data_IF_229851591095
#
_entry.id   IF_229851591095
#
_cell.length_a   1.000
_cell.length_b   1.000
_cell.length_c   1.000
_cell.angle_alpha   90.00
_cell.angle_beta   90.00
_cell.angle_gamma   90.00
#
_symmetry.space_group_name_H-M   'P 1'
#
loop_
_entity.id
_entity.type
_entity.pdbx_description
1 polymer ?
#
# COMPACT_ATOMS: atom_id res chain seq x y z
N UNK A 1 -6.49 -6.52 -19.64
CA UNK A 1 -5.31 -6.98 -19.27
C UNK A 1 -5.51 -6.90 -17.72
N UNK A 2 -6.20 -7.59 -16.69
CA UNK A 2 -5.81 -7.63 -15.00
C UNK A 2 -4.50 -7.62 -14.38
N UNK A 3 -4.04 -6.10 -14.76
CA UNK A 3 -2.36 -6.01 -13.57
C UNK A 3 -3.09 -6.62 -12.59
N UNK A 4 -2.30 -7.53 -11.45
CA UNK A 4 -2.49 -7.33 -10.19
C UNK A 4 -2.77 -8.74 -9.21
N UNK A 5 -3.38 -9.47 -10.10
CA UNK A 5 -3.99 -10.80 -9.14
C UNK A 5 -3.48 -11.93 -10.36
N UNK A 6 -2.11 -12.45 -9.82
CA UNK A 6 -2.02 -13.88 -9.79
C UNK A 6 -2.22 -14.83 -9.20
N UNK A 7 -3.03 -15.70 -9.72
CA UNK A 7 -3.45 -16.84 -8.94
C UNK A 7 -2.78 -17.35 -7.97
N UNK A 8 -2.88 -17.40 -6.72
CA UNK A 8 -0.94 -18.13 -6.26
C UNK A 8 -1.46 -19.18 -5.80
N UNK A 9 -3.14 -19.70 -6.19
CA UNK A 9 -3.50 -21.06 -6.16
C UNK A 9 -2.93 -22.11 -7.77
N UNK A 10 -2.01 -22.76 -6.83
CA UNK A 10 -1.40 -23.89 -7.63
C UNK A 10 -1.74 -24.24 -9.62
N UNK A 11 -1.96 -23.07 -10.10
CA UNK A 11 -1.19 -23.10 -11.46
C UNK A 11 0.10 -23.06 -11.56
N UNK A 12 0.74 -24.55 -12.05
CA UNK A 12 1.90 -24.81 -13.10
C UNK A 12 1.72 -24.05 -14.07
N UNK A 13 2.74 -22.43 -13.66
CA UNK A 13 2.72 -21.61 -14.58
C UNK A 13 2.98 -22.77 -16.24
N UNK A 14 2.16 -22.53 -16.71
CA UNK A 14 3.05 -22.74 -18.29
C UNK A 14 4.23 -22.27 -19.18
N UNK A 15 4.70 -23.29 -19.51
CA UNK A 15 6.10 -22.73 -20.72
C UNK A 15 5.84 -21.18 -21.21
N UNK A 16 4.60 -21.35 -22.10
CA UNK A 16 4.29 -20.41 -22.65
C UNK A 16 4.72 -18.55 -21.63
N UNK A 17 3.92 -18.96 -20.32
CA UNK A 17 4.21 -17.77 -19.41
C UNK A 17 5.38 -17.45 -18.85
N UNK A 18 5.85 -18.58 -18.40
CA UNK A 18 7.62 -18.28 -18.30
C UNK A 18 8.28 -18.04 -19.44
N UNK A 19 8.08 -18.08 -20.84
CA UNK A 19 8.84 -17.60 -21.89
C UNK A 19 8.29 -15.82 -21.15
N UNK A 20 6.79 -15.96 -20.91
CA UNK A 20 6.37 -14.59 -21.45
C UNK A 20 7.15 -13.52 -20.40
N UNK A 21 7.34 -14.00 -19.03
CA UNK A 21 7.95 -13.20 -17.80
C UNK A 21 9.62 -13.12 -17.77
N UNK A 22 10.22 -14.23 -18.95
CA UNK A 22 11.39 -13.96 -19.22
C UNK A 22 11.60 -12.88 -20.26
N UNK A 23 10.93 -13.23 -21.53
CA UNK A 23 11.03 -11.93 -22.29
C UNK A 23 10.94 -10.69 -21.24
N UNK A 24 9.63 -9.70 -20.80
CA UNK A 24 9.56 -9.47 -20.03
C UNK A 24 10.58 -8.74 -19.37
N UNK A 25 11.00 -9.26 -18.25
CA UNK A 25 11.88 -9.12 -17.24
C UNK A 25 13.66 -8.60 -17.96
N UNK A 26 14.00 -9.35 -19.30
CA UNK A 26 15.65 -9.49 -19.61
C UNK A 26 15.69 -8.56 -21.21
N UNK A 27 14.73 -8.40 -21.77
CA UNK A 27 14.34 -7.74 -23.35
C UNK A 27 13.78 -6.36 -22.69
N UNK A 28 12.75 -6.39 -21.87
CA UNK A 28 12.06 -5.32 -22.11
C UNK A 28 12.63 -3.98 -20.33
N UNK A 29 13.52 -3.79 -20.53
CA UNK A 29 14.24 -3.13 -19.29
C UNK A 29 14.04 -1.70 -19.31
N UNK A 30 13.64 -0.70 -18.12
CA UNK A 30 13.25 -1.55 -16.76
C UNK A 30 11.57 -2.03 -16.87
N UNK A 31 11.12 -1.61 -17.89
CA UNK A 31 9.78 -2.21 -18.25
C UNK A 31 9.27 -1.82 -19.76
N UNK A 32 7.81 -2.85 -19.84
CA UNK A 32 7.58 -2.84 -21.17
C UNK A 32 7.32 -1.39 -22.34
N UNK A 33 7.34 -0.26 -21.15
CA UNK A 33 7.73 1.37 -21.62
C UNK A 33 9.37 2.03 -22.40
N UNK A 34 9.91 0.71 -22.40
CA UNK A 34 11.81 1.06 -22.04
C UNK A 34 11.79 1.46 -23.83
N UNK A 35 11.08 1.45 -24.83
CA UNK A 35 10.80 1.73 -26.10
C UNK A 35 10.30 3.35 -26.00
N UNK A 36 9.91 3.89 -24.99
CA UNK A 36 9.13 5.21 -24.91
C UNK A 36 10.36 6.28 -24.51
N UNK A 37 11.54 5.90 -23.94
CA UNK A 37 12.66 6.63 -23.25
C UNK A 37 13.28 7.42 -24.80
N UNK A 38 13.53 6.94 -25.57
CA UNK A 38 14.48 7.99 -26.38
C UNK A 38 13.79 8.85 -27.42
N UNK A 39 12.66 8.55 -28.16
CA UNK A 39 11.53 9.23 -28.78
C UNK A 39 11.15 10.14 -27.54
N UNK A 40 10.57 9.81 -26.53
CA UNK A 40 10.33 11.26 -25.40
C UNK A 40 11.31 11.89 -25.19
N UNK A 41 12.38 11.55 -24.82
CA UNK A 41 13.80 12.68 -25.07
C UNK A 41 14.01 13.18 -25.57
N UNK A 42 13.78 12.61 -27.10
CA UNK A 42 14.23 13.66 -28.09
C UNK A 42 12.69 14.93 -28.33
N UNK A 43 11.81 14.52 -28.05
CA UNK A 43 10.53 15.30 -28.32
C UNK A 43 10.66 16.56 -27.15
N UNK A 44 10.81 16.26 -25.75
CA UNK A 44 10.95 17.20 -24.54
C UNK A 44 12.35 18.21 -24.74
N UNK A 45 13.37 17.26 -25.37
CA UNK A 45 14.40 18.40 -25.25
C UNK A 45 14.72 19.66 -26.00
N UNK A 46 13.17 19.40 -27.22
CA UNK A 46 12.73 20.43 -27.74
C UNK A 46 12.12 21.33 -27.23
N UNK A 47 10.86 20.46 -27.05
CA UNK A 47 9.79 21.31 -26.24
C UNK A 47 10.36 22.55 -25.09
N UNK A 48 10.79 21.65 -24.01
CA UNK A 48 11.71 22.75 -23.09
C UNK A 48 12.79 23.97 -23.50
N UNK A 49 12.84 23.09 -24.24
CA UNK A 49 13.60 25.07 -25.01
C UNK A 49 12.84 26.08 -25.28
N UNK A 50 11.79 25.92 -25.52
CA UNK A 50 10.47 26.89 -25.99
C UNK A 50 9.69 26.96 -24.94
N UNK A 51 9.60 26.04 -24.03
CA UNK A 51 8.88 26.10 -22.74
C UNK A 51 9.39 25.81 -21.36
N UNK A 52 10.34 26.69 -20.98
CA UNK A 52 11.14 26.56 -20.03
C UNK A 52 10.43 25.94 -18.45
N UNK A 53 11.33 24.95 -17.82
CA UNK A 53 10.45 25.04 -16.61
C UNK A 53 11.37 24.86 -15.44
N UNK A 54 11.16 25.47 -14.02
CA UNK A 54 11.97 25.56 -12.75
C UNK A 54 12.60 24.14 -12.27
N UNK A 55 11.96 23.41 -12.83
CA UNK A 55 12.27 21.85 -12.08
C UNK A 55 11.34 20.64 -12.85
N UNK A 56 11.70 19.62 -12.76
CA UNK A 56 10.76 18.27 -13.47
C UNK A 56 10.56 17.36 -12.17
N UNK A 57 9.52 16.66 -12.60
CA UNK A 57 9.02 15.55 -11.58
C UNK A 57 8.81 14.33 -12.38
N UNK A 58 9.21 13.33 -12.23
CA UNK A 58 9.07 11.84 -12.76
C UNK A 58 8.35 10.96 -11.90
N UNK A 59 7.93 10.16 -12.13
CA UNK A 59 7.07 8.92 -10.89
C UNK A 59 7.16 8.04 -11.57
N UNK A 60 7.46 6.87 -10.79
CA UNK A 60 7.48 5.36 -11.35
C UNK A 60 6.83 4.37 -9.85
N UNK A 61 5.90 3.57 -10.75
CA UNK A 61 6.22 2.94 -11.97
C UNK A 61 5.43 3.60 -12.76
N UNK A 62 5.72 3.51 -14.02
CA UNK A 62 6.86 2.78 -14.82
C UNK A 62 7.89 3.29 -14.80
N UNK A 63 9.08 2.54 -14.41
CA UNK A 63 10.75 3.13 -13.94
C UNK A 63 11.56 3.73 -15.32
N UNK A 64 10.97 3.62 -16.62
CA UNK A 64 11.49 4.20 -17.71
C UNK A 64 10.96 5.66 -18.34
N UNK A 65 9.90 6.05 -16.50
CA UNK A 65 9.80 7.74 -16.61
C UNK A 65 11.05 8.62 -16.22
N UNK A 66 11.68 7.81 -14.67
CA UNK A 66 13.08 8.21 -14.48
C UNK A 66 13.73 8.22 -15.54
N UNK A 67 14.36 7.62 -16.68
CA UNK A 67 15.32 7.37 -17.35
C UNK A 67 15.20 8.43 -18.70
N UNK A 68 13.50 8.90 -18.68
CA UNK A 68 13.38 10.12 -19.76
C UNK A 68 14.21 11.25 -18.41
N UNK A 69 13.74 11.32 -17.69
CA UNK A 69 13.91 12.56 -16.44
C UNK A 69 15.46 12.73 -16.37
N UNK A 70 16.01 11.72 -16.63
CA UNK A 70 18.05 11.82 -15.92
C UNK A 70 18.17 11.77 -17.23
N UNK A 71 17.34 11.43 -18.52
CA UNK A 71 18.62 11.99 -19.72
C UNK A 71 17.88 13.34 -19.80
N UNK A 72 16.97 14.17 -19.84
CA UNK A 72 16.66 15.35 -19.79
C UNK A 72 17.67 16.39 -18.95
N UNK A 73 17.71 15.18 -17.63
CA UNK A 73 18.63 16.03 -16.42
C UNK A 73 20.01 16.61 -16.85
N UNK A 74 20.29 15.42 -17.59
CA UNK A 74 21.95 15.20 -17.91
C UNK A 74 22.00 16.43 -19.09
N UNK A 75 20.69 16.56 -20.23
CA UNK A 75 21.06 17.27 -21.22
C UNK A 75 20.66 18.75 -21.28
N UNK A 76 19.65 19.25 -19.96
CA UNK A 76 19.18 20.79 -20.15
C UNK A 76 19.64 21.17 -18.62
N UNK A 77 20.22 20.12 -17.97
CA UNK A 77 20.66 20.87 -16.17
C UNK A 77 19.63 20.99 -15.76
N UNK A 78 18.20 20.66 -15.62
CA UNK A 78 16.79 21.01 -15.25
C UNK A 78 16.85 20.55 -13.69
N UNK A 79 16.84 21.32 -12.53
CA UNK A 79 16.74 20.17 -11.24
C UNK A 79 15.87 19.02 -11.50
N UNK A 80 15.80 18.19 -10.87
CA UNK A 80 14.98 16.76 -10.82
C UNK A 80 14.37 16.05 -9.39
N UNK A 81 13.33 15.94 -9.49
CA UNK A 81 12.62 14.98 -8.50
C UNK A 81 12.12 13.86 -9.22
N UNK A 82 12.96 12.69 -8.36
CA UNK A 82 12.60 11.19 -8.52
C UNK A 82 11.46 10.21 -7.90
N UNK A 83 10.04 10.47 -8.10
CA UNK A 83 9.20 10.10 -7.10
C UNK A 83 8.91 8.17 -7.20
N UNK A 84 9.25 7.59 -6.48
CA UNK A 84 9.33 5.88 -6.19
C UNK A 84 8.47 5.97 -5.80
N UNK A 85 7.22 5.67 -6.32
CA UNK A 85 5.49 5.12 -5.68
C UNK A 85 5.63 3.72 -4.74
N UNK A 86 6.91 3.06 -5.96
CA UNK A 86 7.34 1.36 -5.48
C UNK A 86 8.60 1.48 -6.31
N UNK A 87 9.28 0.42 -4.91
CA UNK A 87 10.85 -0.12 -5.15
C UNK A 87 10.67 -0.28 -6.80
N UNK A 88 12.15 -0.21 -7.29
CA UNK A 88 12.62 -0.96 -8.61
C UNK A 88 13.01 -2.54 -8.56
N UNK A 89 14.05 -2.52 -7.83
CA UNK A 89 14.63 -4.00 -8.07
C UNK A 89 14.31 -4.43 -6.71
N UNK A 90 13.50 -3.77 -5.61
CA UNK A 90 13.70 -4.53 -4.16
C UNK A 90 11.97 -4.30 -3.96
N UNK A 91 11.11 -4.85 -5.40
CA UNK A 91 9.65 -5.12 -5.28
C UNK A 91 9.42 -6.59 -4.76
N UNK A 92 8.55 -6.66 -4.34
CA UNK A 92 8.37 -8.19 -3.23
C UNK A 92 8.50 -9.45 -4.90
N UNK A 93 7.49 -8.88 -6.04
CA UNK A 93 7.86 -9.73 -7.27
C UNK A 93 9.20 -9.85 -7.85
N UNK A 94 9.89 -9.20 -7.52
CA UNK A 94 10.95 -8.82 -8.39
C UNK A 94 12.15 -10.01 -8.56
N UNK A 95 12.31 -11.39 -7.73
CA UNK A 95 12.37 -12.27 -8.16
C UNK A 95 11.70 -13.60 -8.75
N UNK A 96 10.53 -12.92 -9.02
CA UNK A 96 9.47 -13.59 -10.34
C UNK A 96 9.84 -13.59 -11.78
N UNK A 97 10.37 -12.19 -11.60
CA UNK A 97 10.96 -11.63 -13.36
C UNK A 97 12.06 -13.19 -14.08
N UNK A 98 12.43 -13.64 -13.27
CA UNK A 98 13.48 -14.51 -13.98
C UNK A 98 14.40 -14.12 -14.38
N UNK A 99 15.09 -13.14 -14.07
CA UNK A 99 16.17 -12.58 -14.42
C UNK A 99 17.40 -13.28 -14.96
N UNK A 100 18.22 -12.93 -15.85
CA UNK A 100 19.73 -13.36 -16.27
C UNK A 100 20.12 -12.52 -15.38
N UNK A 101 21.54 -12.93 -15.02
CA UNK A 101 22.59 -12.45 -14.50
C UNK A 101 22.88 -11.16 -15.27
N UNK A 102 22.75 -10.79 -16.28
CA UNK A 102 22.93 -9.74 -17.02
C UNK A 102 22.08 -8.41 -17.09
N UNK A 103 20.20 -9.22 -17.15
CA UNK A 103 19.00 -8.14 -16.96
C UNK A 103 18.85 -7.81 -15.34
N UNK A 104 19.16 -8.57 -14.50
CA UNK A 104 19.51 -8.43 -12.70
C UNK A 104 20.98 -7.09 -12.61
N UNK A 105 22.26 -6.98 -13.54
CA UNK A 105 23.00 -6.18 -13.04
C UNK A 105 22.56 -4.78 -14.25
N UNK A 106 21.47 -4.69 -14.85
CA UNK A 106 21.25 -3.61 -15.66
C UNK A 106 20.03 -3.18 -15.14
N UNK A 107 18.98 -3.72 -14.69
CA UNK A 107 18.19 -3.08 -13.49
C UNK A 107 18.88 -2.19 -12.55
N UNK A 108 19.82 -3.04 -11.78
CA UNK A 108 20.81 -2.17 -10.14
C UNK A 108 21.45 -1.57 -11.20
N UNK A 109 22.16 -1.20 -12.40
CA UNK A 109 22.99 -0.43 -12.72
C UNK A 109 21.84 1.27 -12.95
N UNK A 110 20.77 0.95 -13.95
CA UNK A 110 19.93 1.93 -14.12
C UNK A 110 19.20 2.49 -12.83
N UNK A 111 18.84 1.53 -12.06
CA UNK A 111 17.79 2.67 -10.95
C UNK A 111 19.07 2.75 -9.69
N UNK A 112 20.62 2.72 -9.97
CA UNK A 112 21.56 3.25 -8.88
C UNK A 112 21.73 4.85 -9.95
N UNK A 113 21.92 4.84 -11.19
CA UNK A 113 22.01 6.04 -12.59
C UNK A 113 20.65 6.76 -12.13
N UNK A 114 19.86 6.41 -11.74
CA UNK A 114 18.37 7.54 -11.69
C UNK A 114 18.33 8.01 -10.06
N UNK A 115 19.14 6.98 -9.06
CA UNK A 115 19.24 7.58 -7.86
C UNK A 115 20.69 8.44 -7.55
N UNK A 116 21.19 8.41 -7.90
CA UNK A 116 22.52 9.41 -7.89
C UNK A 116 22.75 10.45 -8.45
N UNK A 117 21.43 10.51 -9.19
CA UNK A 117 21.73 11.47 -10.45
C UNK A 117 20.25 12.74 -10.35
N UNK A 118 19.15 12.30 -9.39
CA UNK A 118 18.19 12.74 -9.08
C UNK A 118 18.85 14.03 -7.81
N UNK A 119 18.08 14.94 -7.91
CA UNK A 119 18.52 16.18 -7.14
C UNK A 119 17.92 16.08 -5.46
N UNK A 120 16.35 15.21 -5.71
CA UNK A 120 15.97 14.63 -4.49
C UNK A 120 14.92 13.65 -4.99
N UNK A 121 14.96 12.41 -4.17
CA UNK A 121 13.97 11.01 -4.17
C UNK A 121 12.80 11.24 -3.08
N UNK A 122 12.12 11.15 -3.69
CA UNK A 122 10.95 10.61 -2.76
C UNK A 122 10.03 9.08 -2.96
N UNK A 123 9.27 8.67 -1.97
CA UNK A 123 9.14 7.35 -1.60
C UNK A 123 7.55 7.69 -0.22
N UNK A 124 6.74 6.43 -0.40
CA UNK A 124 6.04 6.13 0.14
C UNK A 124 6.00 6.05 1.38
N UNK A 125 7.07 5.64 1.96
CA UNK A 125 7.58 4.48 2.94
C UNK A 125 8.89 5.21 3.38
N UNK A 126 8.68 4.37 4.95
CA UNK A 126 10.11 5.33 5.55
C UNK A 126 10.93 3.82 5.17
N UNK A 127 10.95 2.56 5.56
CA UNK A 127 11.51 1.59 5.17
C UNK A 127 12.30 1.32 3.50
N UNK A 128 10.99 1.19 2.25
CA UNK A 128 11.27 2.10 0.95
C UNK A 128 12.28 2.88 1.26
N UNK A 129 12.52 4.24 1.98
CA UNK A 129 13.53 5.47 1.98
C UNK A 129 14.82 4.91 2.26
N UNK A 130 14.99 4.35 2.88
CA UNK A 130 16.38 3.31 4.12
C UNK A 130 16.82 2.19 2.65
N UNK A 131 16.01 1.52 1.69
CA UNK A 131 16.15 0.98 1.26
C UNK A 131 16.78 1.68 -0.31
N UNK A 132 16.17 2.82 -0.60
CA UNK A 132 16.97 3.62 -1.70
C UNK A 132 17.91 4.42 -1.41
N UNK A 133 18.31 4.77 -0.01
CA UNK A 133 19.39 5.34 0.67
C UNK A 133 20.51 4.23 0.38
N UNK A 134 20.33 3.07 0.80
CA UNK A 134 21.24 1.81 0.52
C UNK A 134 21.96 1.66 -0.92
N UNK A 135 20.93 1.79 -1.73
CA UNK A 135 20.89 1.91 -2.84
C UNK A 135 21.80 2.95 -4.12
N UNK A 136 22.25 4.15 -2.98
CA UNK A 136 22.93 5.22 -3.49
C UNK A 136 21.87 6.38 -3.49
N UNK A 137 20.54 6.49 -3.29
CA UNK A 137 20.04 7.88 -3.15
C UNK A 137 20.66 9.06 -2.18
N UNK A 138 20.61 10.23 -2.36
CA UNK A 138 21.80 11.21 -1.70
C UNK A 138 21.13 12.06 -0.76
N UNK A 139 19.42 11.59 -1.30
CA UNK A 139 18.60 12.52 -0.20
C UNK A 139 16.97 11.90 -0.74
N UNK A 140 16.65 11.36 0.08
CA UNK A 140 15.35 10.58 0.15
C UNK A 140 14.22 11.64 1.32
N UNK A 141 12.84 11.91 0.89
CA UNK A 141 11.99 12.20 1.35
C UNK A 141 10.78 11.56 1.89
N UNK A 142 10.15 10.91 2.69
CA UNK A 142 9.26 10.17 2.25
C UNK A 142 7.94 11.28 2.70
N UNK A 143 7.01 11.25 1.37
CA UNK A 143 5.94 11.85 1.50
C UNK A 143 4.79 10.68 1.12
N UNK A 144 4.01 10.25 2.53
CA UNK A 144 3.08 8.94 2.40
C UNK A 144 2.09 9.15 1.31
N UNK A 145 1.42 8.07 0.62
CA UNK A 145 -0.48 8.25 0.14
C UNK A 145 -1.35 8.77 0.95
N UNK A 146 -1.99 9.63 1.06
CA UNK A 146 -3.12 10.16 1.73
C UNK A 146 -4.33 9.73 1.58
N UNK A 147 -5.54 10.53 2.20
CA UNK A 147 -6.48 10.40 1.93
C UNK A 147 -7.19 11.92 1.51
N UNK A 148 -8.21 11.79 0.27
CA UNK A 148 -9.38 12.96 0.41
C UNK A 148 -10.02 13.76 0.90
N UNK A 149 -9.82 14.51 1.55
CA UNK A 149 -11.02 15.23 2.09
C UNK A 149 -12.51 15.07 1.22
N UNK A 150 -13.11 14.11 1.87
CA UNK A 150 -14.32 13.68 0.97
C UNK A 150 -15.13 14.17 2.09
N UNK A 151 -15.95 15.23 1.76
CA UNK A 151 -17.32 15.77 2.75
C UNK A 151 -18.25 14.44 2.48
N UNK A 152 -18.30 14.10 3.93
CA UNK A 152 -19.32 13.07 4.27
C UNK A 152 -21.16 13.60 4.15
N UNK A 153 -21.07 14.47 3.56
CA UNK A 153 -22.19 15.85 2.93
C UNK A 153 -22.56 15.69 4.80
N UNK A 154 -22.34 15.84 5.30
CA UNK A 154 -23.46 15.80 6.72
C UNK A 154 -24.28 14.53 7.10
N UNK A 155 -24.02 13.54 6.56
CA UNK A 155 -24.05 12.51 7.29
C UNK A 155 -24.07 11.66 8.15
N UNK A 156 -24.60 11.63 9.32
CA UNK A 156 -24.45 10.72 10.51
C UNK A 156 -24.47 9.47 10.22
N UNK A 157 -23.79 8.51 9.83
CA UNK A 157 -23.49 7.47 9.77
C UNK A 157 -23.54 6.51 11.39
N UNK A 158 -24.53 5.69 11.38
CA UNK A 158 -24.62 4.74 12.94
C UNK A 158 -24.04 3.60 12.86
N UNK A 159 -23.46 3.64 13.36
CA UNK A 159 -22.20 2.16 13.32
C UNK A 159 -22.94 1.13 13.40
N UNK A 160 -22.65 -0.30 13.03
CA UNK A 160 -23.80 -1.26 12.86
C UNK A 160 -23.95 -1.62 14.48
N UNK A 161 -25.19 -2.20 15.15
CA UNK A 161 -25.51 -2.61 16.49
C UNK A 161 -24.49 -4.18 16.26
N UNK A 162 -23.90 -4.55 15.67
CA UNK A 162 -23.25 -5.62 15.49
C UNK A 162 -21.57 -5.19 15.78
N UNK A 163 -21.21 -6.15 16.33
CA UNK A 163 -19.70 -6.12 16.63
C UNK A 163 -18.68 -6.35 15.09
N UNK A 164 -19.05 -5.41 13.93
CA UNK A 164 -18.86 -5.87 12.92
C UNK A 164 -17.40 -5.67 12.28
N UNK A 165 -16.48 -6.57 12.40
CA UNK A 165 -15.03 -6.38 11.80
C UNK A 165 -14.92 -6.14 10.32
N UNK A 166 -14.57 -5.52 9.21
CA UNK A 166 -14.74 -5.15 8.22
C UNK A 166 -13.42 -5.50 6.92
N UNK A 167 -12.95 -6.25 6.49
CA UNK A 167 -12.00 -5.96 5.28
C UNK A 167 -12.45 -5.64 3.74
N UNK A 168 -11.86 -4.61 3.45
CA UNK A 168 -12.65 -4.01 2.07
C UNK A 168 -11.37 -3.98 1.32
N UNK A 169 -11.76 -4.72 -0.01
CA UNK A 169 -10.72 -5.04 -1.03
C UNK A 169 -10.26 -6.26 -1.42
N UNK A 170 -8.94 -6.62 -1.78
CA UNK A 170 -9.21 -8.50 -2.64
C UNK A 170 -8.20 -9.07 -1.17
N UNK A 171 -8.50 -10.22 -0.98
CA UNK A 171 -8.04 -11.12 0.10
C UNK A 171 -7.44 -12.36 -0.79
N UNK A 172 -5.89 -11.98 -1.30
CA UNK A 172 -5.21 -12.78 -1.77
C UNK A 172 -4.78 -13.93 -0.89
N UNK A 173 -3.63 -14.93 -1.01
CA UNK A 173 -3.25 -16.17 0.05
C UNK A 173 -2.14 -15.71 0.80
N UNK A 174 -1.69 -14.79 -0.12
CA UNK A 174 -0.09 -13.86 0.82
C UNK A 174 -1.10 -13.01 2.13
N UNK A 175 -2.16 -12.55 2.33
CA UNK A 175 -2.75 -11.93 3.55
C UNK A 175 -3.82 -12.61 3.82
N UNK A 176 -3.79 -14.39 3.94
CA UNK A 176 -4.82 -14.75 5.08
C UNK A 176 -3.75 -14.67 6.03
N UNK A 177 -4.87 -14.49 7.07
CA UNK A 177 -4.30 -14.11 8.77
C UNK A 177 -4.71 -15.21 9.27
N UNK A 178 -4.48 -16.70 8.57
CA UNK A 178 -4.56 -18.13 9.90
C UNK A 178 -4.76 -17.60 11.20
N UNK A 179 -3.88 -17.34 12.02
CA UNK A 179 -4.14 -17.23 13.29
C UNK A 179 -5.15 -16.03 13.77
N UNK A 180 -5.85 -14.77 13.20
CA UNK A 180 -6.63 -13.88 13.45
C UNK A 180 -7.88 -14.94 12.67
N UNK A 181 -8.12 -15.63 12.00
CA UNK A 181 -8.87 -16.15 12.09
C UNK A 181 -9.34 -17.57 13.37
N UNK A 182 -8.44 -17.95 13.30
CA UNK A 182 -8.00 -19.09 14.77
C UNK A 182 -8.57 -18.35 16.24
N UNK A 183 -7.99 -17.13 16.32
CA UNK A 183 -8.61 -16.22 17.43
C UNK A 183 -10.15 -15.96 17.29
N UNK A 184 -10.68 -15.17 16.47
CA UNK A 184 -11.83 -15.03 16.31
C UNK A 184 -12.84 -16.84 16.52
N UNK A 185 -12.80 -17.46 15.91
CA UNK A 185 -12.68 -18.91 15.71
C UNK A 185 -13.04 -19.33 17.59
N UNK A 186 -11.98 -19.46 18.47
CA UNK A 186 -11.47 -20.01 19.49
C UNK A 186 -12.48 -19.11 20.92
N UNK A 187 -12.50 -17.78 20.45
CA UNK A 187 -13.66 -16.74 20.93
C UNK A 187 -15.05 -17.11 21.20
N UNK A 188 -15.66 -17.52 19.51
CA UNK A 188 -16.49 -17.76 19.57
C UNK A 188 -17.27 -19.12 20.16
N UNK A 189 -16.40 -19.48 20.23
CA UNK A 189 -16.71 -21.55 20.31
C UNK A 189 -16.80 -21.21 22.27
N UNK A 190 -16.09 -20.10 23.04
CA UNK A 190 -15.78 -20.29 24.19
C UNK A 190 -16.86 -19.00 25.19
N UNK A 191 -17.40 -17.70 23.60
CA UNK A 191 -18.33 -17.14 24.49
C UNK A 191 -19.71 -16.88 23.84
N UNK A 192 -20.62 -17.16 24.14
CA UNK A 192 -21.92 -17.20 23.09
C UNK A 192 -21.92 -15.51 22.79
N UNK A 193 -22.23 -14.68 23.70
CA UNK A 193 -22.54 -13.27 23.62
C UNK A 193 -21.55 -12.70 22.53
N UNK A 194 -20.48 -13.01 22.50
CA UNK A 194 -19.50 -13.02 21.44
C UNK A 194 -19.84 -13.11 19.74
N UNK A 195 -20.14 -14.78 20.18
CA UNK A 195 -20.76 -15.08 19.40
C UNK A 195 -21.92 -15.00 18.15
N UNK A 196 -22.85 -14.22 18.96
CA UNK A 196 -23.98 -13.44 18.95
C UNK A 196 -24.12 -12.38 17.76
N UNK A 197 -22.75 -11.29 18.76
CA UNK A 197 -22.67 -10.08 18.43
C UNK A 197 -21.62 -9.53 17.02
N UNK A 198 -20.68 -11.07 17.04
CA UNK A 198 -19.53 -10.54 16.01
C UNK A 198 -20.52 -10.94 14.07
N UNK A 199 -19.84 -9.77 13.69
CA UNK A 199 -20.22 -9.84 12.09
C UNK A 199 -18.94 -10.11 11.39
N UNK A 200 -18.18 -10.45 10.42
CA UNK A 200 -17.52 -10.58 9.87
C UNK A 200 -17.69 -9.91 8.39
N UNK A 201 -17.41 -8.65 7.57
CA UNK A 201 -17.60 -8.42 6.32
C UNK A 201 -16.33 -8.64 5.39
N UNK A 202 -16.15 -9.78 4.51
CA UNK A 202 -15.01 -9.33 3.62
C UNK A 202 -15.72 -8.71 2.30
N UNK A 203 -15.36 -7.56 2.05
CA UNK A 203 -15.91 -7.05 0.85
C UNK A 203 -14.67 -7.04 -0.23
N UNK A 204 -15.36 -7.50 -1.36
CA UNK A 204 -14.28 -7.62 -2.73
C UNK A 204 -13.70 -9.33 -2.96
N UNK A 205 -12.68 -9.50 -3.74
CA UNK A 205 -12.56 -10.88 -4.30
C UNK A 205 -11.56 -11.53 -2.86
N UNK A 206 -12.04 -12.59 -2.76
CA UNK A 206 -11.44 -13.66 -1.49
C UNK A 206 -10.82 -15.06 -2.25
N UNK A 207 -10.06 -14.77 -1.27
CA UNK A 207 -9.29 -16.42 -1.92
C UNK A 207 -9.55 -17.21 -0.88
N UNK A 208 -9.97 -18.58 -2.07
CA UNK A 208 -10.17 -20.02 -1.37
C UNK A 208 -9.48 -19.83 -0.19
N UNK A 209 -8.25 -19.97 0.35
CA UNK A 209 -7.37 -20.51 1.18
C UNK A 209 -8.37 -19.97 2.55
N UNK A 210 -8.49 -18.84 2.29
CA UNK A 210 -9.09 -17.88 3.33
C UNK A 210 -10.59 -18.27 3.87
N UNK A 211 -11.45 -18.21 2.88
CA UNK A 211 -12.62 -18.92 2.92
C UNK A 211 -12.79 -20.43 4.15
N UNK A 212 -11.53 -21.41 3.33
CA UNK A 212 -11.35 -22.71 3.53
C UNK A 212 -10.74 -21.92 5.99
N UNK A 213 -10.08 -21.32 5.64
CA UNK A 213 -9.63 -21.54 6.99
C UNK A 213 -10.41 -20.96 8.07
N UNK A 214 -11.65 -19.58 7.30
CA UNK A 214 -12.85 -19.37 8.38
C UNK A 214 -13.87 -20.64 8.77
N UNK A 215 -14.43 -21.06 7.48
CA UNK A 215 -14.74 -22.32 7.69
C UNK A 215 -14.43 -23.50 8.75
N UNK A 216 -13.18 -23.57 8.77
CA UNK A 216 -12.40 -24.41 9.79
C UNK A 216 -12.61 -24.08 11.15
N UNK A 217 -12.41 -23.07 11.37
CA UNK A 217 -12.52 -21.78 12.94
C UNK A 217 -14.16 -22.08 13.28
N UNK A 218 -14.74 -22.07 12.23
CA UNK A 218 -16.60 -22.66 12.42
C UNK A 218 -17.27 -20.67 12.52
N UNK A 219 -16.88 -19.64 11.91
CA UNK A 219 -17.11 -18.52 12.11
C UNK A 219 -17.54 -18.50 10.66
N UNK A 220 -18.24 -19.36 9.81
CA UNK A 220 -18.08 -18.83 8.68
C UNK A 220 -19.61 -18.44 8.49
N UNK A 221 -20.39 -18.83 9.54
CA UNK A 221 -22.19 -18.22 10.05
C UNK A 221 -22.22 -16.50 10.14
N UNK A 222 -21.07 -16.30 10.88
CA UNK A 222 -20.61 -14.96 11.09
C UNK A 222 -20.27 -14.18 9.92
N UNK A 223 -19.87 -14.51 9.10
CA UNK A 223 -19.07 -13.96 8.08
C UNK A 223 -20.01 -14.19 6.61
N UNK A 224 -20.04 -12.84 6.01
CA UNK A 224 -20.51 -12.12 4.85
C UNK A 224 -19.64 -11.77 3.48
N UNK A 225 -19.83 -12.57 2.51
CA UNK A 225 -18.78 -12.22 1.38
C UNK A 225 -19.57 -11.64 0.20
N UNK A 226 -19.14 -10.48 0.12
CA UNK A 226 -19.57 -9.11 -0.63
C UNK A 226 -18.35 -9.14 -2.01
N UNK A 227 -19.08 -9.43 -3.00
CA UNK A 227 -17.77 -9.53 -3.98
C UNK A 227 -18.27 -8.37 -5.02
N UNK A 228 -18.76 -7.78 -4.50
CA UNK A 228 -18.88 -5.82 -5.36
C UNK A 228 -19.32 -4.93 -4.98
N UNK A 229 -19.26 -3.90 -4.52
CA UNK A 229 -20.09 -2.77 -3.72
C UNK A 229 -19.55 -1.56 -4.76
N UNK A 230 -20.30 -0.59 -5.13
CA UNK A 230 -20.09 0.57 -5.82
C UNK A 230 -18.91 1.46 -5.24
N UNK A 231 -18.00 2.23 -5.77
CA UNK A 231 -17.24 3.09 -4.87
C UNK A 231 -18.04 3.52 -4.10
N UNK A 232 -18.96 4.31 -4.06
CA UNK A 232 -19.30 5.98 -3.71
C UNK A 232 -20.06 4.89 -2.29
N UNK A 233 -20.09 4.29 -1.99
CA UNK A 233 -21.03 2.81 -1.11
C UNK A 233 -19.57 2.82 -0.13
N UNK A 234 -18.82 2.44 -0.24
CA UNK A 234 -17.49 2.03 0.49
C UNK A 234 -17.06 2.89 1.51
N UNK A 235 -17.08 4.19 2.06
CA UNK A 235 -17.19 5.29 2.74
C UNK A 235 -17.93 5.01 3.89
N UNK A 236 -19.21 4.61 3.38
CA UNK A 236 -20.71 4.46 3.76
C UNK A 236 -20.07 2.99 4.79
N UNK A 237 -20.09 1.91 4.28
CA UNK A 237 -19.35 0.55 4.46
C UNK A 237 -17.99 0.64 5.80
N UNK A 238 -17.26 1.48 5.22
CA UNK A 238 -16.38 1.61 6.54
C UNK A 238 -16.61 2.42 7.88
N UNK A 239 -17.67 3.49 7.89
CA UNK A 239 -17.67 3.93 8.96
C UNK A 239 -18.86 3.32 9.68
N UNK A 240 -19.85 2.11 8.98
CA UNK A 240 -20.90 1.57 9.19
C UNK A 240 -20.29 0.23 10.21
N UNK A 241 -18.88 -0.30 9.94
CA UNK A 241 -18.13 -1.05 10.60
C UNK A 241 -17.58 -0.44 12.02
N UNK A 242 -17.50 -1.66 13.11
CA UNK A 242 -16.98 -1.73 14.52
C UNK A 242 -15.49 -1.32 14.39
N UNK A 243 -14.61 -2.27 13.60
CA UNK A 243 -13.46 -2.33 13.60
C UNK A 243 -13.17 -2.97 12.11
N UNK A 244 -12.02 -2.13 11.36
CA UNK A 244 -11.20 -1.67 10.11
C UNK A 244 -10.66 -2.87 10.04
N UNK A 245 -10.29 -3.93 9.23
CA UNK A 245 -9.39 -5.26 9.12
C UNK A 245 -8.28 -4.73 8.16
N UNK A 246 -7.16 -4.04 8.93
CA UNK A 246 -6.31 -4.22 7.69
C UNK A 246 -5.36 -5.57 7.74
N UNK A 247 -5.32 -5.99 6.49
CA UNK A 247 -4.29 -7.47 6.10
C UNK A 247 -3.38 -6.56 5.23
N UNK A 248 -1.65 -6.52 6.08
CA UNK A 248 -0.73 -6.75 5.20
C UNK A 248 -0.36 -8.05 4.56
N UNK A 249 0.22 -8.26 3.45
CA UNK A 249 0.83 -9.48 2.95
C UNK A 249 2.02 -9.55 3.54
N UNK A 250 1.51 -11.25 4.09
CA UNK A 250 3.05 -11.56 5.26
C UNK A 250 3.98 -12.03 4.01
N UNK A 251 4.97 -11.34 3.29
CA UNK A 251 6.44 -11.46 2.72
C UNK A 251 7.53 -10.70 3.06
N UNK A 252 8.70 -11.19 2.56
CA UNK A 252 10.00 -10.50 3.27
C UNK A 252 10.18 -8.97 3.48
N UNK A 253 9.59 -7.68 2.50
CA UNK A 253 9.02 -6.85 2.52
C UNK A 253 8.05 -6.31 3.09
N UNK A 254 7.18 -7.13 3.93
CA UNK A 254 6.04 -6.60 4.49
C UNK A 254 6.08 -5.22 5.26
N UNK A 255 7.37 -4.89 6.37
CA UNK A 255 7.65 -3.75 6.84
C UNK A 255 7.38 -2.57 5.90
N UNK A 256 7.60 -2.35 5.02
CA UNK A 256 7.54 -1.07 3.75
C UNK A 256 6.08 -1.49 3.49
N UNK A 257 5.35 -1.92 3.14
CA UNK A 257 4.29 -2.48 2.55
C UNK A 257 3.14 -0.76 3.13
N UNK A 258 2.61 0.14 2.39
CA UNK A 258 1.89 1.41 2.82
C UNK A 258 0.43 1.11 1.63
N UNK A 259 -0.37 0.81 2.05
CA UNK A 259 -1.64 0.42 1.09
C UNK A 259 -2.45 1.60 1.16
N UNK A 260 -3.00 2.01 0.16
CA UNK A 260 -4.41 3.06 -0.01
C UNK A 260 -5.23 3.01 0.82
N UNK A 261 -5.71 1.34 1.63
CA UNK A 261 -6.94 1.60 2.31
C UNK A 261 -6.30 1.88 3.50
N UNK A 262 -5.20 1.82 4.06
CA UNK A 262 -4.84 2.40 5.35
C UNK A 262 -5.18 3.94 5.73
N UNK A 263 -5.16 4.82 4.64
CA UNK A 263 -5.41 6.61 4.65
C UNK A 263 -6.90 6.77 4.23
N UNK A 264 -7.67 5.25 3.65
CA UNK A 264 -9.09 5.46 3.47
C UNK A 264 -9.15 4.99 4.97
N UNK A 265 -9.12 4.17 5.73
CA UNK A 265 -9.91 3.58 7.01
C UNK A 265 -9.27 4.85 7.98
N UNK A 266 -8.34 5.66 8.14
CA UNK A 266 -7.79 6.50 8.76
C UNK A 266 -8.82 7.69 9.00
N UNK A 267 -9.49 8.09 7.47
CA UNK A 267 -10.31 9.09 6.87
C UNK A 267 -11.96 8.69 7.53
N UNK A 268 -11.99 7.16 7.89
CA UNK A 268 -13.55 6.70 8.16
C UNK A 268 -13.61 7.02 9.64
N UNK A 269 -12.75 7.69 10.45
CA UNK A 269 -12.49 7.49 12.25
C UNK A 269 -12.96 5.93 12.70
N UNK A 270 -12.90 5.28 12.12
CA UNK A 270 -13.12 3.81 12.90
C UNK A 270 -11.60 3.09 13.35
N UNK A 271 -11.72 3.01 14.37
CA UNK A 271 -11.16 1.60 14.80
C UNK A 271 -9.93 0.91 13.53
N UNK A 272 -8.51 1.15 13.74
CA UNK A 272 -7.93 -0.24 12.92
C UNK A 272 -7.28 -0.99 13.31
N UNK A 273 -7.59 -2.22 13.33
CA UNK A 273 -6.94 -3.73 13.56
C UNK A 273 -6.20 -3.95 12.18
N UNK A 274 -4.57 -3.80 12.35
CA UNK A 274 -3.95 -4.37 11.44
C UNK A 274 -3.16 -6.12 12.10
N UNK A 275 -3.08 -6.35 11.26
CA UNK A 275 -1.94 -7.64 11.13
C UNK A 275 -1.25 -7.85 9.89
N UNK A 276 -0.21 -7.66 11.02
CA UNK A 276 1.37 -7.16 9.90
C UNK A 276 2.47 -6.96 10.88
N UNK A 277 3.23 -6.55 10.43
CA UNK A 277 4.95 -6.07 11.39
C UNK A 277 4.53 -4.69 12.26
N UNK A 278 4.51 -5.19 13.50
CA UNK A 278 4.41 -4.29 14.39
C UNK A 278 5.24 -3.22 14.14
N UNK A 279 6.60 -3.65 14.09
CA UNK A 279 7.86 -2.15 13.73
C UNK A 279 8.02 -1.50 12.14
N UNK A 280 6.39 -1.92 11.58
CA UNK A 280 6.16 -1.43 10.27
C UNK A 280 5.83 -0.41 10.19
N UNK A 281 6.22 0.33 8.96
CA UNK A 281 5.44 1.69 8.48
C UNK A 281 4.02 1.83 8.37
N UNK A 282 3.04 1.20 8.10
CA UNK A 282 1.45 0.95 8.48
C UNK A 282 1.32 0.84 10.12
N UNK A 283 2.00 -0.11 10.86
CA UNK A 283 2.15 0.17 12.30
C UNK A 283 2.21 1.41 12.92
N UNK A 284 3.69 2.40 12.47
CA UNK A 284 3.52 3.64 12.45
C UNK A 284 2.95 4.48 12.94
N UNK A 285 2.28 4.62 11.04
CA UNK A 285 1.18 5.35 11.06
C UNK A 285 -0.21 5.22 11.46
N UNK A 286 -0.50 4.10 11.97
CA UNK A 286 -1.94 3.49 13.11
C UNK A 286 -1.99 4.58 14.17
N UNK A 287 -0.18 3.90 14.89
CA UNK A 287 0.30 4.32 16.22
C UNK A 287 0.08 5.86 16.48
N UNK A 288 0.56 6.54 15.39
CA UNK A 288 1.04 7.53 15.45
C UNK A 288 -0.32 8.57 15.20
N UNK A 289 -1.22 7.92 14.48
CA UNK A 289 -2.71 8.68 13.78
C UNK A 289 -3.49 8.13 15.47
N UNK A 290 -3.10 7.62 16.58
CA UNK A 290 -3.42 7.00 16.98
C UNK A 290 -5.57 6.06 16.36
N UNK A 291 -4.84 5.74 15.75
CA UNK A 291 -6.00 5.25 14.94
C UNK A 291 -6.56 3.48 15.03
N UNK A 292 -5.88 2.87 15.87
CA UNK A 292 -6.17 1.46 16.01
C UNK A 292 -4.53 0.88 16.89
N UNK A 293 -4.46 -0.09 16.34
CA UNK A 293 -3.49 -1.77 16.95
C UNK A 293 -3.31 -2.65 15.75
N UNK A 294 -1.45 -2.77 16.06
CA UNK A 294 -0.91 -3.75 15.18
C UNK A 294 -0.51 -4.69 15.74
N UNK A 295 -0.87 -6.15 15.23
CA UNK A 295 -0.79 -7.31 16.10
C UNK A 295 -0.34 -8.23 15.01
N UNK A 296 1.25 -8.57 15.41
CA UNK A 296 2.24 -9.65 14.63
C UNK A 296 1.33 -10.75 13.89
N UNK A 297 1.78 -11.21 12.69
CA UNK A 297 1.20 -12.44 11.81
C UNK A 297 1.25 -13.80 12.90
N UNK A 298 1.83 -14.10 13.58
CA UNK A 298 2.40 -14.97 14.56
C UNK A 298 1.51 -14.86 15.64
N UNK A 299 1.52 -13.53 16.58
CA UNK A 299 0.73 -13.45 17.92
C UNK A 299 -0.37 -13.65 17.87
N UNK A 300 -0.90 -14.85 17.69
CA UNK A 300 -2.18 -15.30 17.81
C UNK A 300 -2.73 -15.04 19.33
N UNK A 301 -1.96 -14.87 20.46
CA UNK A 301 -2.32 -14.70 21.95
C UNK A 301 -2.86 -13.14 21.98
N UNK A 302 -1.67 -12.32 21.54
CA UNK A 302 -1.87 -10.70 21.40
C UNK A 302 -3.43 -10.36 20.66
N UNK A 303 -3.49 -11.30 19.32
CA UNK A 303 -4.76 -11.37 18.53
C UNK A 303 -5.89 -11.29 19.52
N UNK A 304 -6.21 -12.52 20.16
CA UNK A 304 -7.24 -12.80 21.26
C UNK A 304 -7.26 -11.47 22.49
N UNK A 305 -6.32 -11.18 22.66
CA UNK A 305 -6.61 -9.87 24.00
C UNK A 305 -6.54 -8.49 22.99
N UNK A 306 -6.23 -8.38 21.97
CA UNK A 306 -6.71 -7.18 21.75
C UNK A 306 -8.02 -7.29 21.05
N UNK A 307 -8.89 -8.40 20.26
CA UNK A 307 -9.99 -8.66 19.37
C UNK A 307 -10.73 -8.32 21.13
N UNK A 308 -10.50 -9.16 22.24
CA UNK A 308 -11.21 -9.04 23.91
C UNK A 308 -11.68 -6.87 24.27
N UNK A 309 -10.16 -6.55 24.08
CA UNK A 309 -10.46 -5.76 24.63
C UNK A 309 -11.21 -4.51 23.30
N UNK A 310 -11.17 -4.30 22.50
CA UNK A 310 -12.12 -4.13 21.21
C UNK A 310 -13.43 -4.51 21.21
N UNK A 311 -14.15 -5.72 21.84
CA UNK A 311 -14.78 -5.91 22.19
C UNK A 311 -15.83 -5.27 23.21
N UNK A 312 -14.53 -5.53 24.21
CA UNK A 312 -15.49 -4.68 25.54
C UNK A 312 -15.48 -3.16 25.17
N UNK A 313 -14.90 -2.61 24.56
CA UNK A 313 -14.90 -1.08 23.97
C UNK A 313 -16.66 -0.82 23.14
N UNK A 314 -16.43 -1.95 22.70
CA UNK A 314 -17.62 -1.86 21.87
C UNK A 314 -18.93 -2.02 22.89
N UNK A 315 -18.92 -3.05 23.49
CA UNK A 315 -19.99 -3.22 24.50
C UNK A 315 -20.04 -1.92 25.54
N UNK A 316 -19.00 -1.13 25.52
CA UNK A 316 -19.69 0.20 26.60
C UNK A 316 -19.98 0.86 25.83
N UNK A 317 -20.18 1.50 24.44
CA UNK A 317 -20.30 2.43 23.79
C UNK A 317 -19.08 3.21 23.19
N UNK A 318 -17.95 2.76 23.76
CA UNK A 318 -16.54 3.96 23.71
C UNK A 318 -15.32 3.57 22.76
N UNK A 319 -16.31 2.57 21.53
CA UNK A 319 -14.99 2.56 20.63
C UNK A 319 -15.03 3.35 19.77
N UNK A 320 -13.56 4.11 19.96
CA UNK A 320 -13.14 5.05 18.70
C UNK A 320 -12.09 4.46 18.56
N UNK A 321 -12.19 5.22 16.69
CA UNK A 321 -10.58 5.00 16.27
C UNK A 321 -9.48 6.24 16.18
N UNK A 322 -9.06 7.21 14.66
CA UNK A 322 -8.76 8.07 15.00
C UNK A 322 -9.40 9.34 15.04
N UNK A 323 -8.86 10.75 15.60
CA UNK A 323 -9.66 12.12 15.22
C UNK A 323 -9.45 13.02 14.23
N UNK A 324 -9.48 13.86 13.58
CA UNK A 324 -9.42 14.22 12.39
C UNK A 324 -7.99 15.10 12.79
N UNK A 325 -8.08 15.97 13.66
CA UNK A 325 -6.39 16.73 14.20
C UNK A 325 -5.45 15.15 14.24
N UNK A 326 -5.44 14.44 14.61
CA UNK A 326 -4.06 13.25 14.44
C UNK A 326 -4.02 12.80 13.13
N UNK A 327 -5.24 12.57 12.32
CA UNK A 327 -4.54 12.50 10.75
C UNK A 327 -4.39 13.20 9.42
N UNK A 328 -4.57 14.42 10.21
CA UNK A 328 -4.41 15.79 8.94
C UNK A 328 -3.62 16.14 8.28
N UNK A 329 -2.59 15.46 8.74
CA UNK A 329 -1.24 15.34 8.05
C UNK A 329 -1.20 14.55 7.13
N UNK A 330 -2.04 13.51 6.88
CA UNK A 330 -2.12 12.38 5.70
C UNK A 330 -3.04 12.61 5.15
N UNK A 331 -3.89 13.84 4.73
CA UNK A 331 -4.56 14.24 3.86
C UNK A 331 -3.77 14.61 2.45
N UNK A 332 -4.12 14.53 1.48
CA UNK A 332 -3.22 14.70 0.47
C UNK A 332 -3.26 16.71 0.44
N UNK A 333 -4.18 17.01 0.68
CA UNK A 333 -3.99 18.85 0.43
C UNK A 333 -2.82 18.91 1.63
N UNK A 334 -2.22 18.18 2.81
CA UNK A 334 -0.87 18.42 3.65
C UNK A 334 -0.13 17.98 2.93
N UNK A 335 0.31 16.28 2.35
CA UNK A 335 1.18 16.00 1.41
C UNK A 335 1.65 17.04 0.45
N UNK A 336 0.61 17.35 -0.18
CA UNK A 336 0.94 18.36 -1.64
C UNK A 336 1.29 19.46 -0.78
N UNK A 337 1.62 20.08 0.08
CA UNK A 337 1.76 21.39 0.57
C UNK A 337 3.28 20.69 0.78
N UNK A 338 4.01 19.71 1.46
CA UNK A 338 5.00 19.31 1.80
C UNK A 338 5.75 19.11 0.56
N UNK A 339 5.04 18.42 -0.26
CA UNK A 339 5.86 18.09 -1.64
C UNK A 339 5.84 19.62 -2.37
N UNK A 340 5.51 21.03 -2.36
CA UNK A 340 5.19 21.49 -3.11
C UNK A 340 6.57 22.90 -2.35
N UNK A 341 6.92 22.78 -0.53
CA UNK A 341 8.04 23.11 0.17
C UNK A 341 9.05 22.51 -0.71
N UNK A 342 9.03 21.11 -0.80
CA UNK A 342 10.22 20.28 -1.05
C UNK A 342 10.95 20.71 -2.44
N UNK A 343 9.80 21.24 -3.70
CA UNK A 343 9.77 21.81 -5.45
C UNK A 343 11.21 23.28 -5.35
N UNK A 344 10.11 24.26 -4.15
CA UNK A 344 10.55 25.13 -3.66
C UNK A 344 12.09 25.22 -3.33
N UNK A 345 11.74 24.64 -2.47
CA UNK A 345 13.46 24.21 -1.74
C UNK A 345 14.54 23.63 -3.26
N UNK A 346 14.19 22.92 -3.80
CA UNK A 346 15.19 22.46 -4.94
C UNK A 346 15.31 23.47 -6.08
N UNK A 347 14.39 24.49 -5.97
CA UNK A 347 14.58 25.32 -7.08
C UNK A 347 15.32 26.75 -6.57
N UNK A 348 15.41 26.89 -5.47
CA UNK A 348 16.30 27.71 -4.84
C UNK A 348 17.29 27.71 -4.58
N UNK A 349 17.75 26.16 -3.98
CA UNK A 349 19.02 25.91 -3.42
C UNK A 349 19.89 24.79 -4.70
N UNK A 350 19.16 24.19 -5.75
CA UNK A 350 19.62 23.41 -6.89
C UNK A 350 20.85 24.31 -7.74
N UNK A 351 20.44 25.39 -7.89
CA UNK A 351 21.16 26.21 -8.52
C UNK A 351 22.95 26.32 -8.75
#
# INVERSE_FOLDING_TARGET
>A
MKVGFINEGERKQGWKENLSLWVRGNLFIPDARCWWVKPSVRFLKNYLKEHPVDAMISTGPPHSMHLIALQLRKALNIPWIADFRDPWTEIDFYQDLKLTRWGDKKHHRLEKQVLSNADKVVTIGWDAAKGLEALGAHSVQTITNGFDEEPTNGMIITPSEKFTISHIGALGASRNAIHFWEALGDMAKNGSQFRNDLSIRLIGQVDVSAIQTIKANGIMDNTELITYIPHEEINKMQMESQVLLLLINNTPNAKGILTGKLFEYLSSGRPILCIGPEDGDAAHIISEAKAGVTVDFEDKEKMKETIKWLFSQYEAGTLKGSDSQSIEKYSRKALTGEFVEMIEKIIRYGK
#
